data_IF_029881625743
#
_entry.id   IF_029881625743
#
_cell.length_a   1.000
_cell.length_b   1.000
_cell.length_c   1.000
_cell.angle_alpha   90.00
_cell.angle_beta   90.00
_cell.angle_gamma   90.00
#
_symmetry.space_group_name_H-M   'P 1'
#
loop_
_entity.id
_entity.type
_entity.pdbx_description
1 polymer ?
#
# COMPACT_ATOMS: atom_id res chain seq x y z
N UNK A 1 -16.39 -18.35 30.02
CA UNK A 1 -17.01 -18.07 29.03
C UNK A 1 -16.92 -16.67 28.27
N UNK A 2 -16.25 -17.21 27.25
CA UNK A 2 -15.48 -15.39 26.17
C UNK A 2 -16.83 -15.09 25.73
N UNK A 3 -17.08 -14.04 26.29
CA UNK A 3 -18.18 -13.11 25.07
C UNK A 3 -17.35 -12.65 23.71
N UNK A 4 -17.11 -13.22 23.13
CA UNK A 4 -16.96 -12.84 21.82
C UNK A 4 -17.73 -11.20 20.91
N UNK A 5 -16.86 -10.32 21.35
CA UNK A 5 -17.48 -8.60 20.82
C UNK A 5 -17.09 -8.82 19.65
N UNK A 6 -18.15 -9.10 18.86
CA UNK A 6 -18.71 -8.86 17.34
C UNK A 6 -18.73 -7.06 17.17
N UNK A 7 -17.84 -6.56 17.08
CA UNK A 7 -17.93 -5.31 16.71
C UNK A 7 -18.89 -5.99 15.20
N UNK A 8 -20.00 -5.25 14.95
CA UNK A 8 -20.84 -5.14 13.33
C UNK A 8 -19.86 -3.93 13.03
N UNK A 9 -18.98 -4.04 12.12
CA UNK A 9 -18.35 -3.52 10.74
C UNK A 9 -19.94 -2.36 10.27
N UNK A 10 -19.51 -0.77 10.65
CA UNK A 10 -20.39 0.53 10.48
C UNK A 10 -21.30 -0.08 8.76
N UNK A 11 -22.57 -0.91 8.79
CA UNK A 11 -22.28 -1.21 6.79
C UNK A 11 -22.87 0.06 6.56
N UNK A 12 -23.01 1.01 6.62
CA UNK A 12 -23.29 2.17 5.61
C UNK A 12 -22.43 2.95 4.81
N UNK A 13 -21.19 2.67 5.32
CA UNK A 13 -19.87 3.72 4.47
C UNK A 13 -19.25 2.86 3.51
N UNK A 14 -19.35 1.71 3.36
CA UNK A 14 -18.65 0.75 2.92
C UNK A 14 -19.02 0.10 1.23
N UNK A 15 -20.29 0.96 1.03
CA UNK A 15 -20.90 0.58 -0.31
C UNK A 15 -20.48 1.20 -1.65
N UNK A 16 -19.71 0.50 -2.61
CA UNK A 16 -19.61 0.94 -3.97
C UNK A 16 -20.94 0.34 -4.91
N UNK A 17 -21.28 1.66 -5.68
CA UNK A 17 -22.35 1.24 -6.42
C UNK A 17 -22.13 1.29 -7.85
N UNK A 18 -22.54 -0.31 -8.63
CA UNK A 18 -21.56 0.20 -9.33
C UNK A 18 -22.45 0.55 -10.84
N UNK A 19 -22.30 0.63 -12.22
CA UNK A 19 -22.90 1.19 -13.50
C UNK A 19 -24.35 0.18 -13.45
N UNK A 20 -23.97 -1.02 -13.27
CA UNK A 20 -25.44 -2.35 -13.54
C UNK A 20 -26.32 -1.99 -12.27
N UNK A 21 -25.97 -1.42 -11.44
CA UNK A 21 -27.13 -1.36 -10.27
C UNK A 21 -26.79 -1.58 -8.94
N UNK A 22 -25.99 -2.80 -9.48
CA UNK A 22 -25.64 -3.71 -8.11
C UNK A 22 -24.68 -2.99 -6.99
N UNK A 23 -24.73 -3.32 -6.30
CA UNK A 23 -24.00 -2.69 -4.66
C UNK A 23 -23.12 -3.92 -4.01
N UNK A 24 -22.02 -3.49 -4.18
CA UNK A 24 -20.87 -4.21 -3.68
C UNK A 24 -20.40 -3.79 -2.32
N UNK A 25 -19.82 -4.27 -1.36
CA UNK A 25 -19.22 -3.79 -0.03
C UNK A 25 -17.77 -3.78 -0.37
N UNK A 26 -16.99 -3.20 -0.12
CA UNK A 26 -15.76 -2.38 -0.26
C UNK A 26 -14.60 -3.82 0.21
N UNK A 27 -15.34 -4.22 1.38
CA UNK A 27 -14.63 -5.70 2.32
C UNK A 27 -14.91 -7.15 1.57
N UNK A 28 -15.85 -6.72 0.48
CA UNK A 28 -16.16 -8.02 -0.49
C UNK A 28 -15.01 -7.98 -1.56
N UNK A 29 -14.02 -6.72 -1.50
CA UNK A 29 -13.08 -6.69 -2.85
C UNK A 29 -11.83 -7.12 -2.65
N UNK A 30 -11.51 -8.61 -2.58
CA UNK A 30 -10.94 -9.86 -2.59
C UNK A 30 -9.28 -9.11 -2.75
N UNK A 31 -9.32 -8.78 -4.27
CA UNK A 31 -7.79 -8.37 -5.26
C UNK A 31 -7.99 -6.91 -5.15
N UNK A 32 -6.53 -6.11 -4.92
CA UNK A 32 -6.35 -5.00 -5.95
C UNK A 32 -6.41 -4.94 -7.35
N UNK A 33 -6.48 -6.08 -8.50
CA UNK A 33 -7.09 -6.14 -9.52
C UNK A 33 -8.40 -6.02 -10.08
N UNK A 34 -9.40 -6.93 -8.97
CA UNK A 34 -10.98 -6.53 -8.75
C UNK A 34 -11.16 -4.77 -8.09
N UNK A 35 -10.60 -4.88 -8.07
CA UNK A 35 -11.12 -3.22 -6.98
C UNK A 35 -10.13 -2.23 -8.11
N UNK A 36 -9.21 -2.44 -8.58
CA UNK A 36 -9.31 -1.57 -9.83
C UNK A 36 -10.26 -1.72 -10.91
N UNK A 37 -10.51 -2.84 -11.15
CA UNK A 37 -11.75 -2.93 -12.51
C UNK A 37 -13.10 -2.12 -11.62
N UNK A 38 -13.39 -2.35 -10.74
CA UNK A 38 -14.21 -1.52 -10.40
C UNK A 38 -14.26 0.40 -10.31
N UNK A 39 -13.27 0.26 -9.81
CA UNK A 39 -12.48 1.79 -9.75
C UNK A 39 -12.88 2.37 -11.22
N UNK A 40 -12.13 1.75 -12.27
CA UNK A 40 -12.11 1.81 -13.95
C UNK A 40 -13.61 2.40 -14.19
N UNK A 41 -14.46 1.18 -14.02
CA UNK A 41 -16.11 1.34 -13.98
C UNK A 41 -16.44 2.55 -13.61
N UNK A 42 -16.46 2.78 -12.22
CA UNK A 42 -16.71 3.92 -11.94
C UNK A 42 -16.16 5.47 -12.21
N UNK A 43 -15.03 5.47 -13.11
CA UNK A 43 -14.78 6.54 -13.10
C UNK A 43 -15.55 6.90 -14.70
N UNK A 44 -15.33 5.13 -15.51
CA UNK A 44 -16.06 5.45 -16.97
C UNK A 44 -17.72 6.23 -16.93
N UNK A 45 -18.14 5.93 -15.42
CA UNK A 45 -19.79 5.84 -15.61
C UNK A 45 -19.48 7.72 -15.22
N UNK A 46 -18.57 8.34 -14.18
CA UNK A 46 -18.62 9.47 -13.55
C UNK A 46 -18.04 10.57 -14.91
N UNK A 47 -17.01 9.85 -15.83
CA UNK A 47 -16.94 10.92 -17.45
C UNK A 47 -18.37 10.54 -17.98
N UNK A 48 -18.85 9.79 -18.40
CA UNK A 48 -20.26 9.93 -19.09
C UNK A 48 -21.73 10.49 -18.18
N UNK A 49 -21.75 10.69 -17.39
CA UNK A 49 -22.98 11.53 -16.39
C UNK A 49 -22.20 13.27 -16.80
N UNK A 50 -21.03 13.50 -16.43
CA UNK A 50 -20.51 14.72 -16.77
C UNK A 50 -20.70 15.01 -18.17
N UNK A 51 -20.17 14.00 -19.27
CA UNK A 51 -20.66 14.39 -20.93
C UNK A 51 -22.10 14.65 -21.15
N UNK A 52 -22.75 13.83 -20.69
CA UNK A 52 -24.20 14.14 -20.47
C UNK A 52 -24.60 15.26 -20.06
N UNK A 53 -24.35 15.92 -18.78
CA UNK A 53 -24.24 17.13 -18.46
C UNK A 53 -24.16 18.09 -19.05
N UNK A 54 -23.00 18.37 -19.66
CA UNK A 54 -22.25 19.39 -20.79
C UNK A 54 -23.15 19.47 -21.93
N UNK A 55 -23.74 18.24 -22.39
CA UNK A 55 -24.17 18.35 -23.57
C UNK A 55 -25.60 17.94 -23.92
N UNK A 56 -26.00 18.36 -22.50
CA UNK A 56 -27.50 18.31 -22.21
C UNK A 56 -28.46 19.12 -23.32
N UNK A 57 -29.53 18.40 -24.12
CA UNK A 57 -29.98 19.42 -24.99
C UNK A 57 -30.69 20.95 -24.40
N UNK A 58 -30.69 22.18 -24.74
CA UNK A 58 -31.29 22.85 -24.16
C UNK A 58 -33.15 22.57 -24.49
N UNK A 59 -33.59 22.78 -22.64
CA UNK A 59 -34.98 22.26 -22.50
C UNK A 59 -34.85 21.14 -21.92
N UNK A 60 -33.94 20.23 -21.66
CA UNK A 60 -33.44 18.68 -21.00
C UNK A 60 -34.49 19.09 -19.54
N UNK A 61 -34.88 17.99 -18.83
CA UNK A 61 -35.72 17.75 -17.73
C UNK A 61 -35.25 18.37 -16.50
N UNK A 62 -35.42 19.93 -15.93
CA UNK A 62 -34.44 19.84 -14.84
C UNK A 62 -34.63 18.70 -13.58
N UNK A 63 -35.12 18.16 -13.61
CA UNK A 63 -35.68 16.71 -12.86
C UNK A 63 -34.61 15.41 -12.74
N UNK A 64 -34.14 15.50 -14.30
CA UNK A 64 -33.51 14.80 -15.17
C UNK A 64 -31.87 15.42 -14.73
N UNK A 65 -31.97 16.59 -14.88
CA UNK A 65 -30.61 16.94 -14.35
C UNK A 65 -29.89 16.98 -12.80
N UNK A 66 -31.08 17.36 -12.16
CA UNK A 66 -30.50 16.68 -10.35
C UNK A 66 -30.58 15.66 -10.03
N UNK A 67 -30.97 14.65 -10.67
CA UNK A 67 -30.82 13.43 -10.67
C UNK A 67 -29.35 12.70 -10.82
N UNK A 68 -29.07 13.23 -12.23
CA UNK A 68 -27.63 12.89 -12.98
C UNK A 68 -26.82 13.66 -11.77
N UNK A 69 -26.83 14.87 -11.41
CA UNK A 69 -25.96 15.68 -10.42
C UNK A 69 -25.64 15.21 -8.43
N UNK A 70 -26.82 14.43 -8.41
CA UNK A 70 -26.77 13.65 -7.41
C UNK A 70 -25.99 12.18 -7.49
N UNK A 71 -26.46 11.57 -8.82
CA UNK A 71 -25.39 10.51 -8.86
C UNK A 71 -24.21 10.96 -9.20
N UNK A 72 -23.63 12.00 -9.83
CA UNK A 72 -22.26 12.47 -10.02
C UNK A 72 -21.83 12.92 -8.38
N UNK A 73 -22.59 13.46 -7.84
CA UNK A 73 -22.18 13.54 -6.61
C UNK A 73 -21.87 12.30 -5.50
N UNK A 74 -22.53 11.01 -5.80
CA UNK A 74 -22.12 9.97 -5.00
C UNK A 74 -20.85 9.25 -5.54
N UNK A 75 -20.98 9.00 -6.59
CA UNK A 75 -20.22 8.04 -7.46
C UNK A 75 -18.36 8.92 -7.06
N UNK A 76 -18.44 10.12 -6.98
CA UNK A 76 -17.08 11.13 -6.94
C UNK A 76 -17.06 10.80 -5.53
N UNK A 77 -18.41 10.42 -4.33
CA UNK A 77 -17.57 10.34 -3.28
C UNK A 77 -17.09 8.65 -2.74
N UNK A 78 -17.68 8.22 -4.07
CA UNK A 78 -17.49 6.26 -3.44
C UNK A 78 -16.10 6.25 -3.98
N UNK A 79 -15.10 7.32 -4.78
CA UNK A 79 -14.03 7.25 -5.47
C UNK A 79 -12.86 7.35 -3.97
N UNK A 80 -12.85 7.79 -3.28
CA UNK A 80 -11.46 7.67 -2.29
C UNK A 80 -11.42 6.28 -1.39
N UNK A 81 -12.75 6.17 -1.17
CA UNK A 81 -12.72 4.59 -0.14
C UNK A 81 -12.32 3.87 -0.78
N UNK A 82 -12.70 3.59 -2.47
CA UNK A 82 -12.15 2.52 -2.91
C UNK A 82 -10.56 2.74 -3.26
N UNK A 83 -9.99 3.63 -3.64
CA UNK A 83 -8.75 3.35 -3.90
C UNK A 83 -7.94 3.71 -2.44
N UNK A 84 -8.66 3.87 -1.20
CA UNK A 84 -7.59 3.38 0.19
C UNK A 84 -7.94 1.87 0.20
N UNK A 85 -8.95 1.18 -0.14
CA UNK A 85 -8.85 -0.35 -0.73
C UNK A 85 -8.06 -1.07 -1.06
N UNK A 86 -8.41 -0.67 -2.63
CA UNK A 86 -7.01 -1.02 -3.87
C UNK A 86 -5.60 -0.71 -2.89
N UNK A 87 -5.19 0.65 -2.45
CA UNK A 87 -3.99 0.82 -1.60
C UNK A 87 -3.69 -0.40 -0.68
N UNK A 88 -4.61 -0.73 0.17
CA UNK A 88 -4.58 -1.71 1.03
C UNK A 88 -4.17 -3.34 0.68
N UNK A 89 -4.80 -3.59 -0.36
CA UNK A 89 -4.96 -4.58 -0.98
C UNK A 89 -3.77 -5.38 -1.56
N UNK A 90 -2.80 -4.26 -2.73
CA UNK A 90 -1.90 -4.07 -3.04
C UNK A 90 -0.50 -4.19 -2.08
N UNK A 91 -0.86 -4.17 -1.01
CA UNK A 91 0.29 -3.78 -0.20
C UNK A 91 -0.16 -5.43 0.51
N UNK A 92 -0.71 -6.09 1.13
CA UNK A 92 -1.27 -7.26 1.43
C UNK A 92 -0.69 -8.29 0.17
N UNK A 93 -0.84 -8.05 -0.97
CA UNK A 93 -0.72 -8.83 -2.00
C UNK A 93 0.96 -8.67 -1.77
N UNK A 94 1.41 -7.73 -1.98
CA UNK A 94 2.61 -7.30 -2.07
C UNK A 94 3.75 -8.00 -1.17
N UNK A 95 2.82 -7.97 0.38
CA UNK A 95 3.37 -8.67 1.42
C UNK A 95 3.45 -10.44 1.70
N UNK A 96 2.36 -11.03 0.23
CA UNK A 96 1.74 -12.19 0.26
C UNK A 96 3.04 -12.85 -0.91
N UNK A 97 3.09 -11.79 -1.71
CA UNK A 97 4.28 -11.89 -3.00
C UNK A 97 5.68 -12.16 -2.58
N UNK A 98 6.02 -11.19 -1.04
CA UNK A 98 7.30 -10.80 -0.90
C UNK A 98 7.33 -12.58 -0.36
N UNK A 99 8.37 -13.08 -0.22
CA UNK A 99 8.72 -14.12 1.03
C UNK A 99 8.73 -13.08 2.51
N UNK A 100 7.49 -13.76 2.91
CA UNK A 100 7.83 -12.82 4.35
C UNK A 100 8.98 -12.66 4.67
N UNK A 101 9.07 -11.69 5.08
CA UNK A 101 10.43 -10.78 6.01
C UNK A 101 10.96 -11.75 7.13
N UNK A 102 11.42 -13.31 6.99
CA UNK A 102 11.65 -13.55 8.01
C UNK A 102 12.78 -12.55 8.88
N UNK A 103 12.49 -12.22 10.14
CA UNK A 103 13.44 -11.57 11.06
C UNK A 103 14.86 -12.64 11.09
N UNK A 104 15.33 -12.63 9.14
CA UNK A 104 16.84 -13.23 9.46
C UNK A 104 17.06 -12.60 8.11
N UNK A 105 18.16 -11.59 8.00
CA UNK A 105 19.16 -11.89 6.88
C UNK A 105 20.50 -12.70 7.61
N UNK A 106 20.44 -13.81 7.45
CA UNK A 106 21.38 -14.37 8.07
C UNK A 106 22.34 -14.67 6.50
N UNK A 107 21.58 -14.87 5.79
CA UNK A 107 22.58 -15.15 4.07
C UNK A 107 23.47 -13.93 3.77
N UNK A 108 22.79 -12.37 3.91
CA UNK A 108 23.61 -11.27 3.85
C UNK A 108 24.77 -10.65 5.09
N UNK A 109 24.59 -11.24 6.28
CA UNK A 109 25.02 -11.57 7.48
C UNK A 109 26.30 -12.35 7.50
N UNK A 110 26.39 -13.48 6.71
CA UNK A 110 26.69 -14.30 6.35
C UNK A 110 27.74 -14.62 5.52
N UNK A 111 27.44 -13.64 4.39
CA UNK A 111 28.27 -13.59 3.65
C UNK A 111 29.19 -12.51 3.90
N UNK A 112 28.90 -11.13 4.80
CA UNK A 112 29.18 -10.31 5.04
C UNK A 112 30.46 -10.77 6.27
N UNK A 113 30.27 -11.58 7.09
CA UNK A 113 30.87 -12.22 8.31
C UNK A 113 31.72 -13.10 7.06
N UNK A 114 31.79 -14.02 6.50
CA UNK A 114 32.38 -14.86 5.72
C UNK A 114 33.51 -13.80 4.89
N UNK A 115 33.21 -12.81 4.56
CA UNK A 115 33.96 -11.68 3.97
C UNK A 115 34.74 -11.24 5.07
N UNK A 116 34.72 -10.47 6.11
CA UNK A 116 35.56 -10.50 6.75
C UNK A 116 35.99 -11.29 7.76
N UNK A 117 35.77 -11.85 7.86
CA UNK A 117 36.59 -13.39 8.88
C UNK A 117 37.84 -13.89 7.34
N UNK A 118 37.54 -13.67 5.74
CA UNK A 118 38.09 -14.05 5.25
C UNK A 118 39.41 -12.85 4.89
N UNK A 119 38.72 -11.38 4.98
CA UNK A 119 39.87 -10.16 5.05
C UNK A 119 40.97 -10.59 5.95
N UNK A 120 40.11 -10.80 7.30
CA UNK A 120 41.41 -10.79 8.09
C UNK A 120 42.40 -11.92 8.31
N UNK A 121 42.31 -12.68 8.00
CA UNK A 121 42.91 -13.72 7.56
C UNK A 121 43.89 -13.59 6.47
N UNK A 122 43.77 -12.54 5.70
CA UNK A 122 44.61 -12.79 4.44
C UNK A 122 45.57 -11.20 4.32
N UNK A 123 44.49 -10.37 5.20
CA UNK A 123 45.42 -8.92 5.90
C UNK A 123 45.79 -8.73 7.08
N UNK A 124 47.14 -7.92 6.80
CA UNK A 124 47.69 -7.54 8.00
C UNK A 124 46.95 -7.03 9.22
N UNK A 125 47.02 -7.35 10.86
CA UNK A 125 46.00 -6.66 11.49
C UNK A 125 45.91 -5.18 11.61
N UNK A 126 46.91 -5.00 11.35
CA UNK A 126 47.27 -2.97 10.83
C UNK A 126 46.43 -2.75 10.11
N UNK A 127 46.55 -3.15 8.83
CA UNK A 127 46.02 -2.88 7.51
C UNK A 127 44.13 -3.34 8.01
N UNK A 128 43.90 -4.24 8.30
CA UNK A 128 42.38 -4.17 9.22
C UNK A 128 41.87 -3.21 9.66
N UNK A 129 42.26 -2.59 10.96
CA UNK A 129 42.33 -1.44 11.54
C UNK A 129 42.57 -0.16 10.57
N UNK A 130 43.07 0.09 10.14
CA UNK A 130 43.21 1.13 9.40
C UNK A 130 42.08 1.47 8.43
N UNK A 131 41.22 -0.45 7.86
CA UNK A 131 40.36 -0.55 7.07
C UNK A 131 39.08 0.75 8.08
N UNK A 132 39.34 -0.31 8.89
CA UNK A 132 38.21 0.15 10.39
C UNK A 132 38.08 1.52 10.72
N UNK A 133 39.11 1.88 10.65
CA UNK A 133 39.17 3.58 10.72
C UNK A 133 38.75 4.40 9.48
N UNK A 134 39.19 3.94 8.39
CA UNK A 134 38.48 4.68 7.58
C UNK A 134 36.89 4.41 7.05
N UNK A 135 36.05 3.11 7.15
CA UNK A 135 34.98 3.00 6.86
C UNK A 135 34.26 3.50 8.31
N UNK A 136 34.68 4.10 9.17
CA UNK A 136 34.02 4.65 10.68
C UNK A 136 34.12 6.33 10.23
N UNK A 137 35.21 7.04 9.77
CA UNK A 137 35.08 8.08 8.82
C UNK A 137 34.17 8.68 7.72
N UNK A 138 33.93 7.27 7.21
CA UNK A 138 33.19 7.49 5.88
C UNK A 138 31.73 7.39 6.17
N UNK A 139 31.28 6.69 7.32
CA UNK A 139 29.88 6.26 7.65
C UNK A 139 29.49 6.43 9.25
N UNK A 140 29.80 7.53 9.59
CA UNK A 140 29.87 7.91 10.84
C UNK A 140 28.53 7.03 11.73
N UNK A 141 27.41 7.65 11.09
CA UNK A 141 26.27 7.12 12.13
C UNK A 141 26.31 5.55 12.09
N UNK A 142 26.89 4.82 11.14
CA UNK A 142 26.88 2.84 11.72
C UNK A 142 27.59 2.69 12.33
N UNK A 143 28.84 3.44 12.68
CA UNK A 143 29.34 2.82 13.92
C UNK A 143 29.11 3.60 15.19
N UNK A 144 28.28 4.83 15.24
CA UNK A 144 28.21 5.69 16.51
C UNK A 144 26.72 4.88 17.11
N UNK A 145 26.35 3.98 17.33
CA UNK A 145 25.34 2.86 17.88
C UNK A 145 26.34 1.82 18.35
N UNK A 146 27.59 1.49 18.41
CA UNK A 146 28.19 0.42 19.07
C UNK A 146 29.11 0.70 20.26
N UNK A 147 28.63 2.10 20.79
CA UNK A 147 29.13 2.69 22.29
C UNK A 147 28.33 1.74 22.99
N UNK A 148 27.30 1.04 23.03
CA UNK A 148 26.30 0.27 24.08
C UNK A 148 26.34 -1.04 24.16
N UNK A 149 27.69 -1.99 23.84
CA UNK A 149 27.46 -3.07 24.26
C UNK A 149 27.74 -4.35 23.05
N UNK A 150 29.26 -4.55 22.77
CA UNK A 150 29.61 -5.83 22.58
C UNK A 150 30.96 -5.85 22.55
N UNK A 151 32.04 -5.90 23.07
CA UNK A 151 33.35 -6.18 22.94
C UNK A 151 33.21 -7.70 22.52
N UNK A 152 34.42 -8.13 21.43
CA UNK A 152 34.23 -9.08 20.76
C UNK A 152 34.99 -9.90 21.97
#
# INVERSE_FOLDING_TARGET
>A
MSTSDKRDPVRGVNLVLLSDGREIHLDDIATAAQGQAILDGLDGAILTIEDQLAHAAPGADPSWRKRAEMALKRKRRQRPALQQRIGVLRRAERQAEQPQFEPGFPKRDDRRRAFIDAATELLPPETVTEIWARAAERVPVAFAAADGGDAW
#
